data_IF_477050693091
#
_entry.id   IF_477050693091
#
_cell.length_a   1.000
_cell.length_b   1.000
_cell.length_c   1.000
_cell.angle_alpha   90.00
_cell.angle_beta   90.00
_cell.angle_gamma   90.00
#
_symmetry.space_group_name_H-M   'P 1'
#
loop_
_entity.id
_entity.type
_entity.pdbx_description
1 polymer ?
#
# COMPACT_ATOMS: atom_id res chain seq x y z
N UNK A 1 1.45 -6.12 8.11
CA UNK A 1 2.29 -6.78 6.88
C UNK A 1 3.37 -6.35 6.89
N UNK A 2 4.58 -7.45 6.45
CA UNK A 2 6.02 -7.66 7.40
C UNK A 2 6.81 -7.68 5.83
N UNK A 3 7.92 -6.52 5.61
CA UNK A 3 8.78 -6.55 4.47
C UNK A 3 9.84 -6.15 5.11
N UNK A 4 10.47 -6.50 4.38
CA UNK A 4 12.24 -6.06 3.86
C UNK A 4 12.38 -4.45 3.16
N UNK A 5 12.83 -3.53 3.43
CA UNK A 5 13.06 -1.96 2.82
C UNK A 5 13.89 -1.82 1.43
N UNK A 6 15.12 -2.69 1.46
CA UNK A 6 15.78 -2.43 0.79
C UNK A 6 15.78 -3.46 -0.73
N UNK A 7 16.01 -2.88 -1.99
CA UNK A 7 16.19 -1.18 -2.77
C UNK A 7 15.00 -0.57 -3.10
N UNK A 8 15.23 0.34 -3.05
CA UNK A 8 14.36 1.99 -3.71
C UNK A 8 13.37 1.84 -5.42
N UNK A 9 13.52 0.86 -5.70
CA UNK A 9 13.15 0.54 -7.57
C UNK A 9 11.79 0.82 -7.60
N UNK A 10 11.41 1.77 -7.87
CA UNK A 10 10.42 2.17 -7.78
C UNK A 10 9.91 1.18 -9.13
N UNK A 11 9.58 0.19 -9.09
CA UNK A 11 8.74 -0.95 -10.27
C UNK A 11 7.65 -1.03 -9.76
N UNK A 12 6.70 -0.45 -10.91
CA UNK A 12 5.46 -0.76 -11.00
C UNK A 12 4.90 -2.12 -10.46
N UNK A 13 5.76 -3.18 -10.90
CA UNK A 13 5.55 -4.72 -10.40
C UNK A 13 5.20 -5.03 -9.26
N UNK A 14 6.03 -3.91 -8.18
CA UNK A 14 5.98 -3.93 -6.56
C UNK A 14 5.29 -2.84 -6.45
N UNK A 15 3.79 -2.94 -5.67
CA UNK A 15 3.49 -2.45 -5.32
C UNK A 15 3.22 -1.43 -3.78
N UNK A 16 4.57 -2.53 -3.16
CA UNK A 16 4.61 -2.54 -1.32
C UNK A 16 5.63 -1.16 -1.60
N UNK A 17 7.19 -0.94 -2.48
CA UNK A 17 7.48 0.12 -2.57
C UNK A 17 6.83 1.61 -2.90
N UNK A 18 6.14 0.99 -4.21
CA UNK A 18 5.60 2.70 -4.44
C UNK A 18 4.87 3.17 -4.02
N UNK A 19 3.50 2.30 -2.75
CA UNK A 19 2.70 2.78 -1.62
C UNK A 19 3.36 3.52 -0.77
N UNK A 20 4.68 2.54 -0.43
CA UNK A 20 5.33 3.45 0.68
C UNK A 20 6.20 4.56 0.31
N UNK A 21 6.84 4.53 -0.68
CA UNK A 21 7.16 6.49 -1.26
C UNK A 21 6.04 7.37 -1.56
N UNK A 22 5.21 6.76 -1.93
CA UNK A 22 4.13 8.14 -1.63
C UNK A 22 3.26 8.01 -0.19
N UNK A 23 3.78 7.63 0.57
CA UNK A 23 3.45 8.30 2.07
C UNK A 23 2.40 7.65 2.46
N UNK A 24 1.78 6.72 1.67
CA UNK A 24 0.34 6.03 2.09
C UNK A 24 0.72 5.39 3.45
N UNK A 25 2.03 4.13 3.34
CA UNK A 25 2.46 3.81 4.47
C UNK A 25 3.71 4.12 5.42
N UNK A 26 3.75 4.09 6.39
CA UNK A 26 4.72 4.43 6.85
C UNK A 26 5.15 3.25 7.87
N UNK A 27 6.46 3.36 8.42
CA UNK A 27 6.84 2.02 9.50
C UNK A 27 6.21 2.33 11.30
N UNK A 28 5.51 1.39 10.87
CA UNK A 28 5.27 1.13 12.60
C UNK A 28 6.20 0.35 13.46
N UNK A 29 6.84 -0.24 12.85
CA UNK A 29 7.54 -1.12 14.10
C UNK A 29 8.90 -2.31 13.10
N UNK A 30 10.13 -2.19 13.96
CA UNK A 30 11.21 -2.53 13.57
C UNK A 30 11.86 -3.52 14.59
N UNK A 31 12.11 -5.10 13.53
CA UNK A 31 12.25 -5.94 14.10
C UNK A 31 14.01 -6.29 13.91
N UNK A 32 15.25 -6.01 14.99
CA UNK A 32 16.06 -6.12 14.49
C UNK A 32 16.87 -7.67 13.99
N UNK A 33 16.38 -8.69 14.94
CA UNK A 33 17.08 -9.75 14.67
C UNK A 33 16.16 -10.78 13.35
N UNK A 34 15.37 -9.93 12.45
CA UNK A 34 14.78 -10.65 11.09
C UNK A 34 15.32 -9.48 9.90
N UNK A 35 15.91 -8.55 10.65
CA UNK A 35 15.71 -6.71 9.79
C UNK A 35 14.26 -6.45 9.24
N UNK A 36 13.24 -6.70 9.73
CA UNK A 36 11.76 -7.15 9.28
C UNK A 36 11.51 -5.59 9.86
N UNK A 37 10.84 -4.77 8.82
CA UNK A 37 9.71 -3.57 9.07
C UNK A 37 8.82 -3.78 8.84
N UNK A 38 7.51 -3.47 9.64
CA UNK A 38 6.11 -3.57 9.88
C UNK A 38 5.66 -2.36 9.22
N UNK A 39 4.85 -2.38 7.91
CA UNK A 39 3.79 -1.07 7.66
C UNK A 39 2.95 -1.37 7.67
N UNK A 40 2.04 0.25 8.20
CA UNK A 40 1.09 0.23 8.35
C UNK A 40 0.45 1.93 8.11
N UNK A 41 -0.78 2.43 8.24
CA UNK A 41 -1.26 3.44 7.52
C UNK A 41 -0.89 4.49 8.69
N UNK A 42 -0.68 5.72 8.12
CA UNK A 42 -0.21 6.51 9.48
C UNK A 42 -1.27 6.84 10.51
N UNK A 43 -2.61 7.03 9.50
CA UNK A 43 -3.78 7.30 10.05
C UNK A 43 -5.23 7.33 9.48
N UNK A 44 -6.42 6.84 9.78
CA UNK A 44 -7.36 6.54 9.31
C UNK A 44 -8.09 7.09 7.89
N UNK A 45 -7.32 8.87 7.61
CA UNK A 45 -7.80 9.30 6.64
C UNK A 45 -7.05 8.53 5.55
N UNK A 46 -5.47 8.13 5.75
CA UNK A 46 -5.15 7.96 4.94
C UNK A 46 -5.31 6.73 4.21
N UNK A 47 -5.96 5.44 5.53
CA UNK A 47 -6.91 4.67 4.76
C UNK A 47 -7.39 4.64 4.07
N UNK A 48 -8.30 5.48 4.15
CA UNK A 48 -9.90 5.61 3.64
C UNK A 48 -9.61 6.11 2.75
N UNK A 49 -8.39 7.01 2.28
CA UNK A 49 -8.48 7.87 0.99
C UNK A 49 -7.57 6.74 0.10
N UNK A 50 -6.75 5.92 0.62
CA UNK A 50 -6.08 4.86 -0.07
C UNK A 50 -7.11 3.96 -0.81
N UNK A 51 -8.08 3.54 0.47
CA UNK A 51 -9.11 2.43 -0.53
C UNK A 51 -10.30 2.79 -0.77
N UNK A 52 -10.41 4.17 -0.99
CA UNK A 52 -11.51 4.65 -2.19
C UNK A 52 -10.27 4.99 -3.91
N UNK A 53 -9.40 5.17 -3.25
CA UNK A 53 -8.09 5.07 -4.71
C UNK A 53 -8.03 3.96 -5.66
N UNK A 54 -8.19 2.72 -4.54
CA UNK A 54 -7.72 1.34 -4.94
C UNK A 54 -8.98 0.94 -5.45
N UNK A 55 -10.38 1.30 -4.73
CA UNK A 55 -11.82 0.57 -5.19
C UNK A 55 -11.88 0.12 -6.18
N UNK A 56 -11.32 1.86 -7.07
CA UNK A 56 -12.32 0.98 -9.11
C UNK A 56 -11.10 0.08 -9.56
N UNK A 57 -10.04 -0.21 -8.91
CA UNK A 57 -9.15 -1.56 -9.36
C UNK A 57 -9.18 -3.11 -8.48
N UNK A 58 -10.13 -2.86 -7.16
CA UNK A 58 -10.60 -3.62 -6.86
C UNK A 58 -12.02 -4.41 -7.01
N UNK A 59 -12.45 -3.51 -7.58
CA UNK A 59 -14.30 -4.09 -7.57
C UNK A 59 -13.95 -3.58 -9.61
N UNK A 60 -14.20 -5.11 -9.87
CA UNK A 60 -14.96 -5.30 -11.62
C UNK A 60 -16.06 -5.23 -10.93
N UNK A 61 -16.52 -3.74 -10.86
CA UNK A 61 -17.98 -3.05 -10.95
C UNK A 61 -18.13 -3.51 -12.43
N UNK A 62 -18.82 -4.10 -13.36
CA UNK A 62 -18.84 -3.64 -14.93
C UNK A 62 -20.33 -2.62 -14.40
N UNK A 63 -19.92 -1.25 -15.43
CA UNK A 63 -20.81 -0.52 -15.87
C UNK A 63 -22.14 -1.49 -16.36
N UNK A 64 -22.98 -1.55 -15.23
CA UNK A 64 -24.07 -2.21 -15.91
C UNK A 64 -24.58 -1.12 -17.22
N UNK A 65 -24.17 -1.49 -17.93
CA UNK A 65 -24.63 -0.55 -19.49
C UNK A 65 -26.34 -1.38 -19.58
N UNK A 66 -27.50 -0.12 -19.02
CA UNK A 66 -28.33 -0.46 -18.94
C UNK A 66 -29.23 -0.30 -20.33
N UNK A 67 -29.48 -1.30 -21.17
CA UNK A 67 -30.07 -0.84 -22.45
C UNK A 67 -31.40 -0.49 -22.41
#
# INVERSE_FOLDING_TARGET
MVYNIFPCTADATRPIPVIYQSGYLTIKDFNPEFNIYTLGFPNDEVKYGFLNFIAPFYTEVPATRNH
#
